data_IF_954037612452
#
_entry.id   IF_954037612452
#
_cell.length_a   1.000
_cell.length_b   1.000
_cell.length_c   1.000
_cell.angle_alpha   90.00
_cell.angle_beta   90.00
_cell.angle_gamma   90.00
#
_symmetry.space_group_name_H-M   'P 1'
#
loop_
_entity.id
_entity.type
_entity.pdbx_description
1 polymer ?
#
# COMPACT_ATOMS: atom_id res chain seq x y z
N UNK A 1 -4.26 77.84 62.30
CA UNK A 1 -4.17 76.59 62.80
C UNK A 1 -4.09 76.25 61.68
N UNK A 2 -3.04 75.71 60.91
CA UNK A 2 -2.65 74.99 59.50
C UNK A 2 -2.39 73.58 60.05
N UNK A 3 -2.74 72.33 59.91
CA UNK A 3 -2.93 70.81 59.49
C UNK A 3 -2.15 70.61 58.66
N UNK A 4 -0.90 70.16 58.68
CA UNK A 4 -0.13 69.54 58.10
C UNK A 4 -0.72 68.34 57.56
N UNK A 5 -0.67 67.92 56.47
CA UNK A 5 -1.45 66.21 56.20
C UNK A 5 -0.25 65.25 55.47
N UNK A 6 0.46 64.32 55.75
CA UNK A 6 1.33 63.96 55.38
C UNK A 6 1.05 63.20 53.95
N UNK A 7 2.25 63.04 52.70
CA UNK A 7 2.03 62.73 51.81
C UNK A 7 2.68 61.52 51.97
N UNK A 8 1.37 59.76 51.71
CA UNK A 8 2.30 58.89 51.33
C UNK A 8 3.04 58.80 50.03
N UNK A 9 4.34 58.44 50.37
CA UNK A 9 5.07 57.86 49.08
C UNK A 9 4.26 56.87 48.68
N UNK A 10 4.39 56.67 47.23
CA UNK A 10 3.82 55.38 46.17
C UNK A 10 5.39 54.55 46.79
N UNK A 11 4.22 53.15 46.64
CA UNK A 11 5.54 52.09 46.87
C UNK A 11 5.48 51.75 46.19
N UNK A 12 7.22 51.78 45.46
CA UNK A 12 7.82 51.18 43.95
C UNK A 12 7.40 49.50 44.42
N UNK A 13 6.70 48.88 43.11
CA UNK A 13 6.39 47.73 43.06
C UNK A 13 7.35 46.59 42.89
N UNK A 14 8.40 45.66 43.84
CA UNK A 14 9.12 44.51 44.11
C UNK A 14 9.85 44.14 42.77
N UNK A 15 10.27 44.15 42.14
CA UNK A 15 11.50 43.45 41.06
C UNK A 15 10.61 42.46 40.70
N UNK A 16 10.17 41.86 39.88
CA UNK A 16 9.93 40.36 39.55
C UNK A 16 11.09 39.05 39.76
N UNK A 17 11.09 38.01 40.71
CA UNK A 17 11.72 37.17 40.54
C UNK A 17 12.42 37.14 39.12
N UNK A 18 13.69 37.11 39.02
CA UNK A 18 14.75 36.70 37.83
C UNK A 18 14.34 35.11 37.80
N UNK A 19 13.37 35.13 36.01
CA UNK A 19 13.70 33.89 35.69
C UNK A 19 14.92 33.45 35.14
N UNK A 20 15.28 31.85 35.56
CA UNK A 20 16.50 31.53 35.05
C UNK A 20 15.64 30.34 33.54
N UNK A 21 16.76 30.54 32.89
CA UNK A 21 16.71 29.79 31.24
C UNK A 21 17.92 28.53 31.23
N UNK A 22 17.31 27.40 31.25
CA UNK A 22 18.46 26.68 31.10
C UNK A 22 17.63 25.63 29.51
N UNK A 23 18.70 25.40 29.19
CA UNK A 23 19.24 24.40 27.98
C UNK A 23 20.26 23.77 27.93
N UNK A 24 20.11 22.25 27.12
CA UNK A 24 21.46 21.47 26.74
C UNK A 24 21.76 21.86 25.35
N UNK A 25 23.09 22.37 24.83
CA UNK A 25 24.17 22.43 23.83
C UNK A 25 23.99 21.45 23.20
N UNK A 26 24.61 21.35 22.09
CA UNK A 26 24.58 20.13 20.92
C UNK A 26 26.00 19.34 21.73
N UNK A 27 26.89 19.74 22.62
CA UNK A 27 27.93 18.77 23.08
C UNK A 27 27.43 18.42 24.38
N UNK A 28 26.25 18.41 24.87
CA UNK A 28 25.17 17.85 25.87
C UNK A 28 25.81 18.81 27.03
N UNK A 29 25.94 19.38 27.23
CA UNK A 29 26.41 20.79 28.42
C UNK A 29 24.82 21.57 28.91
N UNK A 30 24.91 21.53 29.93
CA UNK A 30 23.86 22.45 30.57
C UNK A 30 24.14 23.63 30.08
N UNK A 31 23.81 24.89 29.82
CA UNK A 31 23.54 26.06 30.13
C UNK A 31 22.61 26.49 30.54
N UNK A 32 22.95 27.67 31.54
CA UNK A 32 21.93 28.74 32.07
C UNK A 32 22.06 30.12 31.83
N UNK A 33 20.82 30.83 32.19
CA UNK A 33 21.22 32.38 32.04
C UNK A 33 20.14 32.75 32.82
N UNK A 34 20.08 33.98 32.54
CA UNK A 34 18.77 35.10 33.49
C UNK A 34 17.90 35.54 32.35
N UNK A 35 18.44 34.92 31.15
CA UNK A 35 17.58 35.53 29.28
C UNK A 35 17.74 34.54 28.63
N UNK A 36 16.61 34.01 27.56
CA UNK A 36 16.27 33.26 26.48
C UNK A 36 17.90 33.00 25.76
N UNK A 37 18.44 31.76 25.70
CA UNK A 37 20.07 31.23 25.63
C UNK A 37 20.05 31.55 24.20
N UNK A 38 20.47 32.43 23.22
CA UNK A 38 20.61 32.41 22.21
C UNK A 38 21.56 31.08 21.60
N UNK A 39 22.29 30.23 21.62
CA UNK A 39 22.53 29.41 21.38
C UNK A 39 22.14 28.22 21.58
N UNK A 40 20.97 28.02 21.76
CA UNK A 40 19.75 26.85 22.43
C UNK A 40 18.98 27.32 21.61
N UNK A 41 18.56 28.57 20.46
CA UNK A 41 17.48 28.94 20.00
C UNK A 41 16.68 27.75 18.96
N UNK A 42 17.42 27.12 18.93
CA UNK A 42 17.15 26.20 17.63
C UNK A 42 16.59 24.36 18.63
N UNK A 43 16.63 24.64 19.85
CA UNK A 43 15.93 23.47 20.79
C UNK A 43 15.48 24.19 22.00
N UNK A 44 14.91 22.67 22.56
CA UNK A 44 14.08 23.26 23.90
C UNK A 44 14.66 23.95 24.76
N UNK A 45 14.36 25.14 25.76
CA UNK A 45 14.87 25.49 26.70
C UNK A 45 13.66 25.65 27.73
N UNK A 46 14.23 25.79 28.92
CA UNK A 46 13.35 25.48 30.33
C UNK A 46 13.48 26.75 30.77
N UNK A 47 12.10 27.48 31.32
CA UNK A 47 12.33 28.87 32.51
C UNK A 47 11.95 27.93 33.80
N UNK A 48 13.37 28.29 34.22
CA UNK A 48 12.84 27.64 35.97
C UNK A 48 12.76 28.26 36.79
N UNK A 49 12.01 28.42 38.02
CA UNK A 49 11.74 29.09 39.34
C UNK A 49 12.63 29.42 40.34
N UNK A 50 13.20 30.30 40.66
CA UNK A 50 14.49 30.06 42.07
C UNK A 50 14.13 28.85 42.56
N UNK A 51 13.25 28.41 42.72
CA UNK A 51 13.47 26.85 42.94
C UNK A 51 13.65 25.74 42.37
N UNK A 52 14.47 25.86 41.31
CA UNK A 52 14.97 24.40 40.00
C UNK A 52 13.94 24.22 39.36
N UNK A 53 12.64 24.35 39.95
CA UNK A 53 11.57 23.84 39.08
C UNK A 53 11.24 24.02 37.44
N UNK A 54 10.79 23.70 36.31
CA UNK A 54 10.36 23.82 35.12
C UNK A 54 8.79 24.98 35.31
N UNK A 55 8.97 26.33 35.42
CA UNK A 55 7.51 27.02 35.13
C UNK A 55 6.93 26.73 33.64
N UNK A 56 8.03 26.90 32.50
CA UNK A 56 7.57 27.08 31.21
C UNK A 56 8.31 26.25 30.78
N UNK A 57 8.01 25.54 29.20
CA UNK A 57 8.76 25.25 28.25
C UNK A 57 8.96 26.13 27.30
N UNK A 58 10.24 26.14 26.53
CA UNK A 58 10.31 27.44 25.29
C UNK A 58 10.72 26.86 24.07
N UNK A 59 9.61 26.29 22.89
CA UNK A 59 9.62 25.70 21.71
C UNK A 59 10.75 26.26 20.98
N UNK A 60 12.07 25.70 20.26
CA UNK A 60 12.78 25.88 19.66
C UNK A 60 12.10 26.65 18.43
N UNK A 61 13.19 28.10 18.01
CA UNK A 61 12.93 28.49 16.95
C UNK A 61 13.49 28.73 15.89
N UNK A 62 12.62 28.01 14.59
CA UNK A 62 13.13 27.63 13.34
C UNK A 62 12.90 28.39 12.11
N UNK A 63 14.10 28.46 11.44
CA UNK A 63 13.74 29.18 10.27
C UNK A 63 12.87 28.15 9.33
N UNK A 64 12.21 29.36 8.76
CA UNK A 64 11.47 28.88 7.54
C UNK A 64 11.56 27.48 6.73
N UNK A 65 13.37 27.40 6.51
CA UNK A 65 13.62 26.04 5.52
C UNK A 65 14.11 25.55 6.33
N UNK A 66 14.40 25.35 7.89
CA UNK A 66 14.23 24.15 8.76
C UNK A 66 12.96 23.58 9.14
N UNK A 67 12.33 24.29 8.92
CA UNK A 67 10.63 24.15 8.73
C UNK A 67 10.31 23.33 8.41
N UNK A 68 10.67 23.58 6.98
CA UNK A 68 10.19 22.62 5.45
C UNK A 68 10.78 21.25 5.90
N UNK A 69 12.08 21.60 5.85
CA UNK A 69 13.13 20.54 6.13
C UNK A 69 12.88 19.60 7.26
N UNK A 70 12.09 19.66 8.16
CA UNK A 70 11.51 18.84 9.08
C UNK A 70 10.30 18.33 8.62
N UNK A 71 9.42 18.91 8.38
CA UNK A 71 7.99 18.98 7.69
C UNK A 71 8.31 17.63 6.81
N UNK A 72 9.13 17.57 5.43
CA UNK A 72 9.38 16.64 4.80
C UNK A 72 10.12 15.74 5.29
N UNK A 73 10.79 15.76 6.13
CA UNK A 73 11.23 14.32 6.85
C UNK A 73 10.57 13.52 7.98
N UNK A 74 9.82 14.54 8.26
CA UNK A 74 8.18 14.29 9.26
C UNK A 74 7.25 13.08 8.09
N UNK A 75 7.17 13.84 7.00
CA UNK A 75 6.53 13.45 5.98
C UNK A 75 6.84 12.29 5.41
N UNK A 76 7.49 11.99 5.15
CA UNK A 76 8.76 10.77 4.36
C UNK A 76 8.65 9.66 5.54
N UNK A 77 9.10 10.16 6.82
CA UNK A 77 8.85 8.97 8.11
C UNK A 77 7.75 8.68 7.92
N UNK A 78 6.65 9.37 7.54
CA UNK A 78 5.02 8.86 8.09
C UNK A 78 4.23 7.86 6.74
N UNK A 79 5.15 8.59 5.85
CA UNK A 79 4.44 7.00 4.62
C UNK A 79 5.70 6.12 4.85
N UNK A 80 6.89 6.07 5.06
CA UNK A 80 7.66 4.70 5.22
C UNK A 80 6.71 4.06 6.64
N UNK A 81 6.38 4.13 7.54
CA UNK A 81 5.66 3.78 8.91
C UNK A 81 4.39 3.20 8.20
N UNK A 82 3.71 4.03 8.11
CA UNK A 82 2.18 3.41 6.73
C UNK A 82 2.74 2.68 5.75
N UNK A 83 3.16 2.26 5.03
CA UNK A 83 4.07 1.26 4.05
C UNK A 83 4.29 -0.15 5.44
N UNK A 84 5.22 0.10 6.22
CA UNK A 84 5.14 -1.26 6.96
C UNK A 84 4.00 -1.68 7.61
N UNK A 85 3.38 -1.05 8.35
CA UNK A 85 1.76 -1.21 9.00
C UNK A 85 0.99 -1.35 7.84
N UNK A 86 0.68 -1.30 6.49
CA UNK A 86 0.30 -1.84 5.41
C UNK A 86 1.11 -3.32 4.91
N UNK A 87 2.09 -3.49 4.88
CA UNK A 87 3.18 -4.99 4.91
C UNK A 87 2.63 -5.49 5.70
N UNK A 88 2.54 -5.39 7.30
CA UNK A 88 2.31 -6.54 7.90
C UNK A 88 0.70 -6.84 7.79
N UNK A 89 0.05 -6.08 7.73
CA UNK A 89 -1.54 -6.46 7.55
C UNK A 89 -1.52 -7.21 6.25
N UNK A 90 -0.90 -6.69 5.15
CA UNK A 90 -1.19 -7.73 3.87
C UNK A 90 -0.44 -9.22 4.65
N UNK A 91 0.76 -9.77 5.39
CA UNK A 91 1.24 -10.65 5.77
C UNK A 91 0.21 -11.45 6.49
N UNK A 92 -0.62 -10.78 7.74
CA UNK A 92 -1.08 -11.13 8.31
C UNK A 92 -2.17 -11.74 7.57
N UNK A 93 -2.67 -11.11 6.36
CA UNK A 93 -4.19 -11.89 6.02
C UNK A 93 -3.64 -12.80 5.38
N UNK A 94 -2.45 -13.06 4.42
CA UNK A 94 -1.73 -14.25 3.76
C UNK A 94 -2.04 -15.02 4.63
N UNK A 95 -1.57 -15.28 5.92
CA UNK A 95 -1.46 -15.81 7.01
C UNK A 95 -2.53 -16.75 7.43
N UNK A 96 -3.87 -15.93 7.89
CA UNK A 96 -5.34 -16.33 8.12
C UNK A 96 -5.66 -17.08 6.88
N UNK A 97 -5.37 -16.75 6.02
CA UNK A 97 -6.06 -17.39 4.34
C UNK A 97 -5.16 -18.87 4.35
N UNK A 98 -3.38 -18.57 4.47
CA UNK A 98 -3.01 -19.62 4.23
C UNK A 98 -2.48 -20.10 5.33
N UNK A 99 -2.36 -21.13 6.23
CA UNK A 99 -1.92 -21.06 7.16
C UNK A 99 -1.12 -22.47 7.40
N UNK A 100 -0.90 -22.95 6.02
CA UNK A 100 0.20 -23.65 6.31
C UNK A 100 -0.16 -23.92 4.33
N UNK A 101 1.29 -24.69 3.82
CA UNK A 101 1.66 -24.99 2.34
C UNK A 101 0.71 -25.96 1.51
N UNK A 102 0.03 -26.71 2.84
CA UNK A 102 -0.96 -27.72 2.14
C UNK A 102 -2.60 -26.86 1.88
N UNK A 103 -2.48 -26.04 2.73
CA UNK A 103 -4.29 -24.68 2.08
C UNK A 103 -3.44 -24.61 0.96
N UNK A 104 -2.67 -23.68 1.07
CA UNK A 104 -2.39 -22.78 -0.09
C UNK A 104 -2.34 -23.85 -1.43
N UNK A 105 -1.60 -24.77 -1.70
CA UNK A 105 -1.47 -25.68 -2.67
C UNK A 105 -2.79 -26.04 -3.04
N UNK A 106 -3.86 -26.68 -1.95
CA UNK A 106 -5.25 -27.56 -2.39
C UNK A 106 -6.35 -26.03 -3.21
N UNK A 107 -5.85 -24.71 -2.81
CA UNK A 107 -6.93 -23.76 -2.92
C UNK A 107 -6.06 -23.45 -4.89
N UNK A 108 -4.48 -23.49 -4.70
CA UNK A 108 -4.35 -23.08 -6.02
C UNK A 108 -4.99 -24.29 -7.38
N UNK A 109 -4.85 -25.32 -6.72
CA UNK A 109 -5.37 -26.38 -7.63
C UNK A 109 -6.76 -26.46 -7.64
N UNK A 110 -7.81 -25.93 -6.58
CA UNK A 110 -9.21 -25.75 -7.04
C UNK A 110 -9.55 -24.40 -7.89
N UNK A 111 -8.60 -23.53 -8.00
CA UNK A 111 -8.89 -22.25 -8.84
C UNK A 111 -8.27 -22.42 -10.50
N UNK A 112 -7.16 -23.38 -10.49
CA UNK A 112 -6.75 -24.15 -12.02
C UNK A 112 -7.92 -24.94 -12.73
N UNK A 113 -8.46 -25.69 -11.50
CA UNK A 113 -9.37 -26.64 -11.82
C UNK A 113 -10.73 -26.27 -12.45
N UNK A 114 -10.92 -25.12 -12.08
CA UNK A 114 -12.05 -23.89 -12.54
C UNK A 114 -11.83 -23.57 -13.92
N UNK A 115 -10.33 -23.13 -13.97
CA UNK A 115 -10.10 -22.53 -15.35
C UNK A 115 -10.20 -24.03 -16.59
N UNK A 116 -9.64 -25.07 -15.98
CA UNK A 116 -9.24 -25.83 -16.95
C UNK A 116 -10.87 -26.64 -17.28
N UNK A 117 -11.67 -26.71 -16.13
CA UNK A 117 -12.69 -27.16 -17.50
C UNK A 117 -13.96 -26.11 -18.27
N UNK A 118 -13.45 -24.94 -18.22
CA UNK A 118 -13.95 -23.86 -18.73
C UNK A 118 -13.14 -24.32 -20.16
N UNK A 119 -11.97 -24.28 -19.86
CA UNK A 119 -11.11 -24.78 -20.92
C UNK A 119 -11.42 -25.67 -21.86
N UNK A 120 -11.83 -26.82 -21.27
CA UNK A 120 -12.31 -28.01 -22.10
C UNK A 120 -13.77 -27.98 -22.46
N UNK A 121 -14.41 -27.42 -21.89
CA UNK A 121 -15.92 -26.78 -22.39
C UNK A 121 -15.89 -26.12 -23.34
N UNK A 122 -14.47 -25.28 -23.93
CA UNK A 122 -14.50 -24.49 -24.91
C UNK A 122 -14.27 -25.52 -25.95
N UNK A 123 -13.02 -26.27 -26.23
CA UNK A 123 -12.27 -26.98 -26.63
C UNK A 123 -13.26 -28.22 -27.31
N UNK A 124 -14.64 -28.41 -26.31
CA UNK A 124 -15.10 -29.33 -26.48
C UNK A 124 -16.31 -28.76 -27.76
N UNK A 125 -16.77 -27.39 -27.41
CA UNK A 125 -17.30 -27.01 -28.95
C UNK A 125 -16.63 -26.74 -29.80
N UNK A 126 -15.47 -26.32 -30.08
CA UNK A 126 -14.49 -26.78 -31.01
C UNK A 126 -14.91 -27.67 -31.77
N UNK A 127 -14.92 -29.10 -31.16
CA UNK A 127 -14.99 -30.37 -32.02
C UNK A 127 -16.54 -30.13 -32.50
N UNK A 128 -17.28 -29.67 -32.03
CA UNK A 128 -18.56 -30.10 -32.65
C UNK A 128 -18.52 -29.00 -33.67
N UNK A 129 -18.02 -27.73 -33.43
CA UNK A 129 -17.81 -26.75 -34.79
C UNK A 129 -17.23 -27.17 -36.41
N UNK A 130 -16.27 -28.19 -35.90
CA UNK A 130 -15.38 -28.94 -36.91
C UNK A 130 -16.22 -30.37 -37.59
N UNK A 131 -16.99 -30.50 -36.49
CA UNK A 131 -17.83 -31.43 -37.33
C UNK A 131 -19.23 -30.84 -38.18
N UNK A 132 -19.68 -29.99 -37.66
CA UNK A 132 -20.49 -28.97 -38.48
C UNK A 132 -19.36 -28.35 -39.36
N UNK A 133 -18.24 -28.03 -39.62
CA UNK A 133 -17.97 -27.53 -40.84
C UNK A 133 -17.81 -29.18 -41.74
N UNK A 134 -17.49 -30.00 -41.33
CA UNK A 134 -17.47 -30.85 -42.31
C UNK A 134 -19.08 -31.29 -43.13
N UNK A 135 -19.99 -31.24 -42.54
CA UNK A 135 -21.55 -31.46 -42.90
C UNK A 135 -21.32 -30.01 -43.94
N UNK A 136 -20.70 -29.16 -44.19
CA UNK A 136 -21.12 -27.34 -44.59
C UNK A 136 -20.55 -27.93 -45.87
N UNK A 137 -19.08 -28.57 -45.42
CA UNK A 137 -17.54 -28.92 -46.93
C UNK A 137 -18.76 -29.87 -47.66
N UNK A 138 -19.42 -31.52 -47.21
CA UNK A 138 -20.16 -32.10 -47.83
C UNK A 138 -21.34 -31.39 -48.39
N UNK A 139 -21.74 -30.13 -48.12
CA UNK A 139 -23.31 -29.43 -49.13
C UNK A 139 -22.29 -28.82 -50.09
N UNK A 140 -20.96 -28.26 -49.90
CA UNK A 140 -20.18 -27.66 -50.88
C UNK A 140 -20.00 -28.48 -51.77
N UNK A 141 -20.03 -30.05 -51.87
CA UNK A 141 -19.33 -31.00 -53.09
C UNK A 141 -20.19 -30.93 -54.09
N UNK A 142 -21.96 -30.10 -53.95
CA UNK A 142 -22.75 -30.63 -54.50
C UNK A 142 -22.11 -29.06 -55.64
N UNK A 143 -21.02 -27.66 -55.24
CA UNK A 143 -21.03 -26.48 -55.94
C UNK A 143 -19.30 -27.23 -56.57
N UNK A 144 -19.16 -28.30 -56.36
CA UNK A 144 -17.73 -28.33 -56.41
C UNK A 144 -16.37 -27.57 -55.89
N UNK A 145 -17.02 -27.14 -54.51
CA UNK A 145 -16.13 -26.25 -53.34
C UNK A 145 -16.45 -24.77 -53.78
N UNK A 146 -17.12 -24.26 -54.93
CA UNK A 146 -16.83 -23.27 -55.42
C UNK A 146 -17.74 -22.46 -54.43
N UNK A 147 -17.42 -21.57 -53.47
CA UNK A 147 -17.84 -21.03 -52.77
C UNK A 147 -19.41 -19.75 -53.26
N UNK A 148 -18.45 -19.60 -54.54
CA UNK A 148 -19.05 -18.21 -55.03
C UNK A 148 -20.58 -18.54 -55.73
N UNK A 149 -20.88 -20.55 -56.15
CA UNK A 149 -21.86 -20.64 -56.26
C UNK A 149 -22.84 -21.50 -55.50
N UNK A 150 -22.25 -21.36 -54.54
CA UNK A 150 -23.26 -21.62 -53.39
C UNK A 150 -24.67 -21.14 -53.06
N UNK A 151 -25.50 -21.76 -52.64
CA UNK A 151 -26.61 -20.82 -51.97
C UNK A 151 -26.29 -19.97 -51.25
N UNK A 152 -26.68 -18.55 -51.17
CA UNK A 152 -26.77 -17.54 -49.94
C UNK A 152 -26.54 -17.90 -48.41
N UNK A 153 -27.55 -19.28 -48.13
CA UNK A 153 -27.77 -19.90 -47.00
C UNK A 153 -26.70 -20.80 -46.89
N UNK A 154 -25.63 -21.53 -47.50
CA UNK A 154 -24.63 -22.48 -47.38
C UNK A 154 -23.54 -21.37 -47.45
N UNK A 155 -23.23 -20.43 -47.76
CA UNK A 155 -21.94 -18.98 -47.37
C UNK A 155 -22.30 -18.54 -45.84
N UNK A 156 -23.58 -18.34 -45.56
CA UNK A 156 -23.71 -17.59 -43.96
C UNK A 156 -23.42 -19.27 -43.18
N UNK A 157 -23.86 -20.18 -43.69
CA UNK A 157 -23.18 -21.37 -42.22
C UNK A 157 -21.61 -21.58 -42.22
N UNK A 158 -21.11 -20.94 -43.64
CA UNK A 158 -19.69 -21.20 -43.69
C UNK A 158 -18.85 -19.91 -42.65
N UNK A 159 -19.55 -18.96 -42.84
CA UNK A 159 -18.87 -17.82 -42.40
C UNK A 159 -19.03 -17.43 -40.66
N UNK A 160 -20.46 -18.20 -40.13
CA UNK A 160 -21.00 -17.97 -38.83
C UNK A 160 -20.42 -19.22 -37.95
N UNK A 161 -19.89 -20.78 -39.08
CA UNK A 161 -18.91 -21.38 -38.72
C UNK A 161 -17.36 -21.18 -38.32
N UNK A 162 -16.84 -20.32 -38.88
CA UNK A 162 -15.51 -19.96 -39.27
C UNK A 162 -15.77 -18.53 -38.03
N UNK A 163 -16.21 -17.87 -37.68
CA UNK A 163 -16.72 -16.77 -36.74
C UNK A 163 -16.60 -17.67 -35.40
N UNK A 164 -17.34 -18.49 -35.81
CA UNK A 164 -17.71 -18.98 -33.89
C UNK A 164 -16.21 -20.08 -33.81
N UNK A 165 -15.67 -20.60 -34.61
CA UNK A 165 -14.02 -20.99 -34.33
C UNK A 165 -13.04 -20.37 -33.93
N UNK A 166 -13.58 -18.81 -34.16
CA UNK A 166 -12.32 -17.59 -34.25
C UNK A 166 -12.85 -17.26 -32.66
N UNK A 167 -14.11 -17.13 -32.61
CA UNK A 167 -14.43 -16.76 -31.03
C UNK A 167 -14.19 -17.48 -30.34
N UNK A 168 -14.08 -18.96 -30.32
CA UNK A 168 -13.88 -19.79 -29.29
C UNK A 168 -12.46 -20.11 -28.94
N UNK A 169 -11.26 -20.35 -30.01
CA UNK A 169 -9.84 -19.89 -30.36
C UNK A 169 -9.34 -18.74 -29.49
N UNK A 170 -10.10 -17.60 -29.46
CA UNK A 170 -9.38 -16.44 -28.98
C UNK A 170 -9.90 -16.75 -27.43
N UNK A 171 -11.76 -17.39 -26.74
CA UNK A 171 -11.57 -17.34 -25.69
C UNK A 171 -10.45 -18.27 -24.79
N UNK A 172 -10.39 -19.18 -25.57
CA UNK A 172 -9.52 -20.69 -24.71
C UNK A 172 -8.01 -19.42 -24.47
N UNK A 173 -7.49 -18.92 -25.66
CA UNK A 173 -6.22 -18.19 -25.22
C UNK A 173 -6.28 -17.29 -24.57
N UNK A 174 -7.86 -16.34 -23.79
CA UNK A 174 -7.85 -15.42 -22.77
C UNK A 174 -7.75 -16.26 -21.24
N UNK A 175 -8.34 -17.36 -21.64
CA UNK A 175 -8.61 -18.61 -20.42
C UNK A 175 -6.99 -18.96 -19.92
N UNK A 176 -6.24 -19.27 -21.18
CA UNK A 176 -4.96 -20.06 -20.73
C UNK A 176 -3.99 -18.83 -20.33
N UNK A 177 -3.80 -17.95 -20.11
CA UNK A 177 -3.34 -16.63 -20.05
C UNK A 177 -3.85 -16.15 -18.36
N UNK A 178 -5.20 -16.06 -18.76
CA UNK A 178 -5.85 -16.20 -16.67
C UNK A 178 -5.06 -17.51 -15.87
N UNK A 179 -4.88 -18.58 -16.28
CA UNK A 179 -4.32 -19.65 -15.88
C UNK A 179 -2.75 -19.36 -15.72
N UNK A 180 -2.16 -18.79 -16.54
CA UNK A 180 -1.02 -18.32 -16.17
C UNK A 180 -0.84 -17.12 -15.33
N UNK A 181 -1.99 -15.87 -14.80
CA UNK A 181 -1.87 -15.12 -14.01
C UNK A 181 -1.96 -15.58 -12.67
N UNK A 182 -3.04 -16.69 -12.59
CA UNK A 182 -3.51 -17.18 -11.24
C UNK A 182 -1.85 -18.33 -10.89
N UNK A 183 -1.30 -18.77 -11.62
CA UNK A 183 -0.08 -19.12 -11.33
C UNK A 183 0.91 -18.57 -10.78
N UNK A 184 1.18 -17.22 -11.45
CA UNK A 184 2.10 -16.21 -10.64
C UNK A 184 1.99 -15.94 -9.40
N UNK A 185 0.87 -15.44 -9.35
CA UNK A 185 0.04 -14.75 -7.85
C UNK A 185 0.52 -16.23 -7.18
N UNK A 186 -0.12 -17.39 -7.14
CA UNK A 186 0.14 -18.20 -6.41
C UNK A 186 1.41 -18.01 -6.16
N UNK A 187 2.52 -18.16 -7.10
CA UNK A 187 3.77 -18.32 -7.06
C UNK A 187 4.43 -17.01 -5.80
N UNK A 188 4.27 -15.92 -6.33
CA UNK A 188 4.32 -14.79 -5.51
C UNK A 188 4.29 -14.67 -4.03
N UNK A 189 2.73 -15.72 -3.80
CA UNK A 189 2.14 -15.68 -2.46
C UNK A 189 3.49 -16.50 -2.26
N UNK A 190 3.01 -17.91 -2.22
CA UNK A 190 3.96 -18.80 -1.82
C UNK A 190 5.41 -18.30 -1.01
N UNK A 191 6.23 -17.59 -2.38
CA UNK A 191 7.60 -16.98 -2.25
C UNK A 191 7.41 -16.30 -0.59
N UNK A 192 6.61 -15.31 -0.50
CA UNK A 192 6.28 -14.58 1.09
C UNK A 192 6.02 -15.47 2.04
N UNK A 193 5.05 -16.62 1.91
CA UNK A 193 4.79 -17.20 3.05
C UNK A 193 5.89 -18.16 3.21
N UNK A 194 6.34 -19.05 2.60
CA UNK A 194 7.96 -19.76 2.39
C UNK A 194 8.88 -19.03 3.94
N UNK A 195 9.08 -17.69 3.87
CA UNK A 195 9.84 -16.64 4.83
C UNK A 195 9.00 -16.57 6.02
N UNK A 196 7.49 -16.98 6.15
CA UNK A 196 7.03 -16.42 7.54
C UNK A 196 6.30 -17.94 8.11
N UNK A 197 6.26 -18.87 6.87
CA UNK A 197 6.37 -20.58 7.54
C UNK A 197 7.48 -21.11 8.22
N UNK A 198 8.51 -20.22 8.00
CA UNK A 198 9.60 -20.55 8.19
C UNK A 198 10.31 -20.86 9.69
N UNK A 199 10.64 -21.45 10.54
CA UNK A 199 10.99 -21.92 12.21
C UNK A 199 11.89 -20.66 12.72
N UNK A 200 12.27 -19.67 11.61
CA UNK A 200 13.05 -18.72 12.69
C UNK A 200 12.56 -17.76 12.54
N UNK A 201 11.18 -17.59 12.52
CA UNK A 201 10.16 -16.60 12.74
C UNK A 201 9.32 -16.55 14.31
N UNK A 202 9.59 -17.62 14.67
CA UNK A 202 9.03 -17.97 15.89
C UNK A 202 9.40 -17.95 17.30
N UNK A 203 10.38 -17.23 17.03
CA UNK A 203 11.43 -16.38 18.47
C UNK A 203 11.34 -15.35 19.20
N UNK A 204 9.83 -14.63 18.84
CA UNK A 204 9.58 -13.60 19.70
C UNK A 204 8.29 -13.81 20.65
N UNK A 205 8.93 -14.15 22.09
CA UNK A 205 7.82 -13.90 23.44
C UNK A 205 7.32 -12.63 23.41
#
# INVERSE_FOLDING_TARGET
MAALLPMAAPAQPAPAPAAIYSCTDARGRTLTADRPIAECIDREQRELSPSGTTRRKIEPTYTARELAEREDRAREAALQAARLIDERRRERALLVRYPNVTVHERERKEALVQIDAVIQAAQKRLAELAEDRKKIDEELEFYKHDISKAPGAVRRKLEDNAQSVAVQNRFIGEQEDEKKRVNARFDEERARLKQIWSPQNGGGK
#
